data_IF_774816849208
#
_entry.id   IF_774816849208
#
_cell.length_a   1.000
_cell.length_b   1.000
_cell.length_c   1.000
_cell.angle_alpha   90.00
_cell.angle_beta   90.00
_cell.angle_gamma   90.00
#
_symmetry.space_group_name_H-M   'P 1'
#
loop_
_entity.id
_entity.type
_entity.pdbx_description
1 polymer ?
#
# COMPACT_ATOMS: atom_id res chain seq x y z
N UNK A 1 10.41 -58.11 36.29
CA UNK A 1 12.77 -58.71 36.41
C UNK A 1 13.32 -57.46 36.64
N UNK A 2 14.30 -58.15 37.59
CA UNK A 2 15.21 -56.35 37.96
C UNK A 2 16.71 -56.63 37.31
N UNK A 3 16.74 -55.36 37.05
CA UNK A 3 18.58 -55.06 37.30
C UNK A 3 19.05 -53.64 36.46
N UNK A 4 19.28 -52.38 37.65
CA UNK A 4 20.49 -52.09 38.10
C UNK A 4 21.35 -51.34 37.32
N UNK A 5 21.48 -50.16 37.84
CA UNK A 5 22.43 -48.93 37.67
C UNK A 5 23.80 -48.99 37.16
N UNK A 6 24.55 -48.15 36.24
CA UNK A 6 25.31 -47.24 37.03
C UNK A 6 26.18 -46.11 36.15
N UNK A 7 25.86 -44.77 36.52
CA UNK A 7 27.53 -43.78 36.39
C UNK A 7 27.02 -42.53 34.69
N UNK A 8 27.25 -40.98 36.15
CA UNK A 8 27.96 -39.99 35.57
C UNK A 8 26.90 -39.11 34.95
N UNK A 9 27.18 -37.68 35.15
CA UNK A 9 26.88 -36.67 34.71
C UNK A 9 27.84 -35.75 33.72
N UNK A 10 27.10 -35.32 32.91
CA UNK A 10 26.94 -33.78 32.11
C UNK A 10 25.68 -32.93 31.63
N UNK A 11 25.77 -32.19 31.81
CA UNK A 11 24.43 -30.93 31.62
C UNK A 11 23.92 -31.00 30.30
N UNK A 12 23.21 -31.50 29.36
CA UNK A 12 22.57 -30.88 28.14
C UNK A 12 21.11 -30.76 28.31
N UNK A 13 20.53 -29.76 29.04
CA UNK A 13 19.21 -29.85 28.62
C UNK A 13 19.40 -30.21 26.97
N UNK A 14 18.79 -30.82 26.34
CA UNK A 14 18.17 -31.37 25.09
C UNK A 14 17.12 -30.87 25.09
N UNK A 15 16.38 -29.62 24.87
CA UNK A 15 14.75 -29.10 24.65
C UNK A 15 14.49 -30.55 23.16
N UNK A 16 14.13 -31.36 23.36
CA UNK A 16 13.25 -32.65 22.94
C UNK A 16 12.07 -31.51 21.90
N UNK A 17 12.83 -30.78 21.08
CA UNK A 17 11.54 -30.17 19.84
C UNK A 17 10.21 -31.52 19.71
N UNK A 18 9.28 -31.58 20.45
CA UNK A 18 8.27 -32.40 19.90
C UNK A 18 8.36 -32.71 18.27
N UNK A 19 9.05 -33.11 17.71
CA UNK A 19 8.72 -32.83 16.23
C UNK A 19 7.14 -33.41 15.90
N UNK A 20 6.69 -32.46 15.51
CA UNK A 20 5.10 -32.86 14.31
C UNK A 20 5.41 -33.26 13.20
N UNK A 21 4.58 -34.45 12.74
CA UNK A 21 4.44 -34.96 11.57
C UNK A 21 3.83 -34.08 10.79
N UNK A 22 4.14 -34.33 9.26
CA UNK A 22 3.41 -33.56 8.49
C UNK A 22 2.12 -34.14 8.18
N UNK A 23 0.49 -32.85 7.89
CA UNK A 23 -0.18 -33.25 8.34
C UNK A 23 -0.82 -33.05 6.98
N UNK A 24 -2.10 -33.90 6.58
CA UNK A 24 -2.44 -34.02 5.55
C UNK A 24 -4.15 -33.89 5.50
N UNK A 25 -4.03 -32.68 4.84
CA UNK A 25 -5.74 -32.37 5.02
C UNK A 25 -6.25 -32.38 3.63
N UNK A 26 -7.06 -33.15 3.58
CA UNK A 26 -8.40 -33.03 2.12
C UNK A 26 -9.33 -32.06 2.46
N UNK A 27 -9.53 -31.35 1.05
CA UNK A 27 -10.31 -29.95 0.80
C UNK A 27 -11.23 -30.31 0.63
N UNK A 28 -13.09 -30.02 0.98
CA UNK A 28 -14.27 -30.07 0.36
C UNK A 28 -14.35 -29.98 -0.80
N UNK A 29 -13.75 -29.59 -1.73
CA UNK A 29 -13.60 -29.52 -3.43
C UNK A 29 -12.54 -30.58 -3.97
N UNK A 30 -12.26 -31.49 -2.95
CA UNK A 30 -11.27 -32.29 -3.22
C UNK A 30 -9.36 -32.63 -3.14
N UNK A 31 -8.98 -31.20 -3.04
CA UNK A 31 -7.48 -31.01 -3.16
C UNK A 31 -7.09 -32.11 -2.18
N UNK A 32 -5.67 -31.86 -2.05
CA UNK A 32 -4.40 -32.31 -0.56
C UNK A 32 -3.99 -31.79 -0.82
N UNK A 33 -3.48 -30.94 0.76
CA UNK A 33 -2.57 -29.83 1.24
C UNK A 33 -1.66 -30.99 2.11
N UNK A 34 -0.49 -30.50 1.76
CA UNK A 34 0.79 -30.91 2.72
C UNK A 34 1.33 -30.01 3.50
N UNK A 35 1.22 -30.26 4.73
CA UNK A 35 1.74 -29.01 5.96
C UNK A 35 3.17 -29.58 6.15
N UNK A 36 4.19 -29.14 6.18
CA UNK A 36 5.50 -29.33 6.58
C UNK A 36 6.14 -28.36 7.08
N UNK A 37 5.43 -27.24 7.67
CA UNK A 37 5.60 -26.26 8.42
C UNK A 37 6.83 -26.73 9.86
N UNK A 38 6.27 -27.79 10.58
CA UNK A 38 6.51 -28.30 11.65
C UNK A 38 8.11 -29.30 11.20
N UNK A 39 8.39 -29.15 10.18
CA UNK A 39 9.62 -30.43 10.14
C UNK A 39 11.20 -29.10 9.87
N UNK A 40 12.41 -29.87 10.25
CA UNK A 40 13.59 -29.24 10.70
C UNK A 40 14.22 -28.87 9.34
N UNK A 41 14.95 -27.92 9.04
CA UNK A 41 15.64 -26.92 8.21
C UNK A 41 16.47 -27.90 7.34
N UNK A 42 16.61 -28.93 7.10
CA UNK A 42 17.99 -29.70 6.36
C UNK A 42 17.76 -30.75 5.63
N UNK A 43 16.60 -30.34 4.44
CA UNK A 43 15.82 -32.00 4.51
C UNK A 43 15.15 -32.21 3.02
N UNK A 44 15.94 -33.06 2.06
CA UNK A 44 15.14 -33.40 1.08
C UNK A 44 14.19 -34.07 1.41
N UNK A 45 12.94 -33.78 0.82
CA UNK A 45 11.64 -34.56 0.78
C UNK A 45 11.04 -35.19 -1.02
N UNK A 46 11.38 -36.54 -0.86
CA UNK A 46 10.99 -37.10 -2.32
C UNK A 46 9.24 -37.60 -1.77
N UNK A 47 8.25 -36.91 -2.94
CA UNK A 47 7.24 -37.21 -2.61
C UNK A 47 6.54 -37.89 -4.17
N UNK A 48 6.39 -39.68 -4.05
CA UNK A 48 5.99 -40.40 -5.00
C UNK A 48 4.42 -40.54 -5.17
N UNK A 49 3.55 -39.91 -5.92
CA UNK A 49 2.51 -40.02 -6.97
C UNK A 49 1.93 -41.89 -7.48
N UNK A 50 1.71 -42.88 -7.01
CA UNK A 50 1.15 -43.78 -7.99
C UNK A 50 -0.35 -43.85 -7.92
N UNK A 51 -0.82 -43.70 -9.51
CA UNK A 51 -2.19 -43.68 -10.15
C UNK A 51 -2.14 -45.45 -10.16
N UNK A 52 -3.17 -45.61 -9.76
CA UNK A 52 -4.02 -47.10 -10.68
C UNK A 52 -5.78 -46.91 -11.34
N UNK A 53 -5.45 -47.43 -12.33
CA UNK A 53 -6.88 -47.38 -12.74
C UNK A 53 -7.51 -48.32 -12.68
N UNK A 54 -8.61 -48.09 -12.29
CA UNK A 54 -9.18 -49.39 -11.11
C UNK A 54 -9.87 -50.05 -12.04
N UNK A 55 -9.79 -50.10 -13.92
CA UNK A 55 -9.92 -51.16 -14.47
C UNK A 55 -9.08 -51.53 -15.35
N UNK A 56 -7.27 -51.40 -15.21
CA UNK A 56 -6.45 -52.32 -16.19
C UNK A 56 -5.70 -52.46 -15.15
N UNK A 57 -4.75 -53.73 -15.61
CA UNK A 57 -3.78 -54.39 -14.95
C UNK A 57 -2.34 -53.57 -14.54
N UNK A 58 -2.28 -52.40 -15.06
CA UNK A 58 -1.06 -51.08 -15.52
C UNK A 58 -1.27 -49.76 -14.21
N UNK A 59 -0.39 -50.62 -13.35
CA UNK A 59 -0.13 -49.37 -12.53
C UNK A 59 1.04 -48.36 -13.26
N UNK A 60 0.77 -47.25 -13.19
CA UNK A 60 1.35 -46.14 -13.89
C UNK A 60 1.83 -45.54 -12.34
N UNK A 61 3.29 -45.38 -12.47
CA UNK A 61 3.96 -44.69 -11.41
C UNK A 61 4.68 -43.73 -11.63
N UNK A 62 3.99 -42.52 -11.49
CA UNK A 62 4.72 -41.02 -11.99
C UNK A 62 5.31 -40.45 -10.30
N UNK A 63 6.63 -40.40 -10.84
CA UNK A 63 7.78 -40.13 -9.83
C UNK A 63 8.28 -38.53 -9.65
N UNK A 64 7.74 -37.99 -9.10
CA UNK A 64 7.88 -36.55 -8.80
C UNK A 64 9.64 -36.22 -7.76
N UNK A 65 10.49 -36.00 -7.83
CA UNK A 65 11.29 -35.42 -6.81
C UNK A 65 11.62 -34.25 -6.37
N UNK A 66 10.74 -33.78 -5.33
CA UNK A 66 11.05 -32.57 -5.27
C UNK A 66 12.23 -32.29 -4.14
N UNK A 67 13.07 -31.26 -4.95
CA UNK A 67 14.03 -31.17 -3.91
C UNK A 67 14.08 -29.27 -3.33
N UNK A 68 13.72 -29.92 -2.22
CA UNK A 68 13.34 -28.46 -1.05
C UNK A 68 14.52 -27.73 -0.77
N UNK A 69 14.54 -26.57 -0.60
CA UNK A 69 15.65 -25.49 0.11
C UNK A 69 15.08 -24.72 0.55
N UNK A 70 15.77 -24.60 1.58
CA UNK A 70 14.95 -23.16 2.70
C UNK A 70 14.32 -22.15 2.02
N UNK A 71 13.42 -21.67 2.54
CA UNK A 71 13.39 -19.89 1.99
C UNK A 71 12.74 -20.08 0.49
N UNK A 72 12.97 -20.83 -0.25
CA UNK A 72 12.10 -20.78 -1.88
C UNK A 72 10.38 -21.46 -2.02
N UNK A 73 9.53 -20.38 -2.36
CA UNK A 73 8.25 -21.01 -2.83
C UNK A 73 8.39 -21.85 -4.05
N UNK A 74 7.67 -22.86 -4.14
CA UNK A 74 7.99 -23.74 -5.46
C UNK A 74 6.95 -24.22 -5.85
N UNK A 75 6.23 -24.25 -7.30
CA UNK A 75 5.05 -24.53 -7.97
C UNK A 75 5.53 -25.54 -8.17
N UNK A 76 4.98 -26.80 -8.50
CA UNK A 76 4.91 -27.88 -9.54
C UNK A 76 3.52 -28.31 -10.02
N UNK A 77 3.88 -28.64 -11.19
CA UNK A 77 2.55 -29.31 -11.91
C UNK A 77 2.52 -30.49 -12.30
N UNK A 78 2.02 -31.67 -12.00
CA UNK A 78 2.22 -33.09 -12.22
C UNK A 78 1.06 -32.91 -13.85
N UNK A 79 1.93 -32.45 -15.13
CA UNK A 79 1.61 -32.59 -16.67
C UNK A 79 1.74 -33.71 -16.66
N UNK A 80 0.78 -34.95 -16.45
CA UNK A 80 0.89 -36.32 -17.33
C UNK A 80 -0.27 -37.02 -16.42
N UNK A 81 -1.28 -36.61 -16.24
CA UNK A 81 -2.28 -37.46 -15.87
C UNK A 81 -3.58 -36.84 -16.70
N UNK A 82 -3.51 -37.78 -18.22
CA UNK A 82 -4.73 -37.67 -18.68
C UNK A 82 -5.70 -38.34 -18.39
N UNK A 83 -6.84 -37.71 -17.95
CA UNK A 83 -8.10 -39.21 -17.92
C UNK A 83 -9.20 -38.44 -18.59
N UNK A 84 -9.27 -39.24 -19.97
CA UNK A 84 -10.34 -40.13 -20.67
C UNK A 84 -11.34 -40.68 -19.45
N UNK A 85 -12.63 -39.98 -18.46
CA UNK A 85 -13.53 -40.39 -18.37
C UNK A 85 -14.13 -41.45 -17.20
N UNK A 86 -12.32 -41.94 -16.62
CA UNK A 86 -12.54 -43.25 -15.72
C UNK A 86 -12.47 -42.40 -14.24
N UNK A 87 -13.18 -42.76 -13.11
CA UNK A 87 -12.36 -42.04 -11.86
C UNK A 87 -11.22 -42.82 -11.23
N UNK A 88 -10.20 -42.53 -11.25
CA UNK A 88 -8.85 -42.76 -10.98
C UNK A 88 -8.58 -43.45 -9.47
N UNK A 89 -8.25 -43.73 -9.30
CA UNK A 89 -8.10 -44.01 -7.81
C UNK A 89 -6.01 -44.02 -7.49
N UNK A 90 -5.75 -42.90 -7.11
CA UNK A 90 -4.39 -42.83 -6.54
C UNK A 90 -4.55 -43.16 -4.96
N UNK A 91 -2.80 -43.66 -5.00
CA UNK A 91 -2.31 -44.07 -3.76
C UNK A 91 -1.44 -42.79 -3.56
N UNK A 92 -1.14 -42.04 -2.99
CA UNK A 92 0.19 -41.34 -2.76
C UNK A 92 1.05 -41.90 -1.84
N UNK A 93 2.24 -42.09 -2.05
CA UNK A 93 3.16 -42.81 -1.09
C UNK A 93 4.41 -41.65 -1.23
N UNK A 94 4.43 -41.29 0.19
CA UNK A 94 5.79 -40.16 0.52
C UNK A 94 6.62 -40.69 1.53
N UNK A 95 8.16 -40.33 1.36
CA UNK A 95 8.90 -40.57 2.21
C UNK A 95 10.02 -39.25 1.97
N UNK A 96 10.10 -39.01 3.26
CA UNK A 96 10.67 -38.12 3.55
C UNK A 96 12.31 -38.73 4.56
N UNK A 97 12.96 -37.65 4.50
CA UNK A 97 14.13 -38.24 5.38
C UNK A 97 14.75 -36.88 5.81
N UNK A 98 14.83 -37.20 7.48
CA UNK A 98 15.10 -35.71 7.95
C UNK A 98 16.71 -36.54 8.82
N UNK A 99 18.12 -35.81 8.41
CA UNK A 99 19.08 -36.23 8.77
C UNK A 99 19.23 -37.84 8.99
N UNK A 100 19.58 -38.83 9.73
CA UNK A 100 19.65 -40.30 9.53
C UNK A 100 18.24 -40.88 9.80
N UNK A 101 17.29 -40.64 9.67
CA UNK A 101 16.01 -40.97 9.78
C UNK A 101 14.97 -40.93 8.46
N UNK A 102 14.09 -41.95 7.80
CA UNK A 102 13.47 -42.48 7.04
C UNK A 102 12.08 -42.39 7.44
N UNK A 103 11.24 -41.40 6.99
CA UNK A 103 9.74 -41.99 6.94
C UNK A 103 8.84 -42.04 5.79
N UNK A 104 8.06 -43.12 5.96
CA UNK A 104 7.13 -43.37 4.66
C UNK A 104 5.84 -43.05 5.47
N UNK A 105 5.16 -42.98 4.37
CA UNK A 105 3.40 -43.06 4.87
C UNK A 105 2.77 -43.28 3.45
N UNK A 106 1.41 -43.70 3.20
CA UNK A 106 0.48 -43.72 2.28
C UNK A 106 -0.77 -43.05 2.35
N UNK A 107 -1.52 -42.50 1.40
CA UNK A 107 -2.87 -41.92 1.70
C UNK A 107 -3.38 -42.19 0.11
N UNK A 108 -5.05 -42.96 0.90
CA UNK A 108 -5.63 -42.92 -0.99
C UNK A 108 -6.35 -42.05 -1.08
N UNK A 109 -6.69 -41.81 -2.38
CA UNK A 109 -7.40 -40.93 -2.83
C UNK A 109 -8.37 -41.42 -3.79
N UNK A 110 -9.84 -40.87 -3.52
CA UNK A 110 -10.83 -41.02 -4.30
C UNK A 110 -11.34 -39.83 -5.08
N UNK A 111 -11.14 -39.81 -6.75
CA UNK A 111 -11.59 -38.95 -7.07
C UNK A 111 -10.89 -37.59 -7.54
N UNK A 112 -10.05 -37.10 -8.36
CA UNK A 112 -9.33 -36.04 -8.27
C UNK A 112 -10.21 -34.93 -9.75
N UNK A 113 -10.65 -34.17 -9.37
CA UNK A 113 -10.98 -33.23 -11.03
C UNK A 113 -9.80 -32.04 -10.96
N UNK A 114 -8.96 -32.19 -11.96
CA UNK A 114 -7.72 -31.49 -12.54
C UNK A 114 -8.12 -29.97 -12.32
N UNK A 115 -7.85 -28.92 -11.62
CA UNK A 115 -7.55 -27.85 -11.61
C UNK A 115 -6.75 -27.63 -10.39
N UNK A 116 -5.64 -26.82 -10.13
CA UNK A 116 -4.65 -26.78 -8.93
C UNK A 116 -4.67 -24.91 -8.83
N UNK A 117 -5.41 -24.43 -7.75
CA UNK A 117 -6.18 -23.54 -7.54
C UNK A 117 -4.81 -23.34 -6.19
N UNK A 118 -4.17 -22.54 -6.28
CA UNK A 118 -3.40 -21.41 -5.10
C UNK A 118 -4.33 -20.70 -4.33
N UNK A 119 -4.81 -21.65 -3.05
CA UNK A 119 -4.84 -20.79 -1.54
C UNK A 119 -3.96 -20.15 -1.24
N UNK A 120 -3.91 -18.78 -1.19
CA UNK A 120 -2.61 -17.83 -0.94
C UNK A 120 -2.38 -17.81 0.53
N UNK A 121 -1.20 -17.64 1.37
CA UNK A 121 -0.38 -17.59 2.31
C UNK A 121 0.03 -17.87 3.17
N UNK A 122 0.59 -18.32 4.21
CA UNK A 122 0.66 -19.38 5.06
C UNK A 122 -0.09 -18.45 6.23
N UNK A 123 -0.90 -19.31 7.36
CA UNK A 123 -1.03 -18.61 8.33
C UNK A 123 0.30 -18.87 8.98
N UNK A 124 1.00 -17.64 9.39
CA UNK A 124 1.55 -16.81 10.61
C UNK A 124 0.53 -17.16 11.94
N UNK A 125 0.95 -17.25 12.26
CA UNK A 125 0.03 -16.35 13.95
C UNK A 125 -0.69 -15.49 13.66
N UNK A 126 -1.90 -15.39 13.20
CA UNK A 126 -2.66 -14.70 13.12
C UNK A 126 -2.93 -13.69 14.15
N UNK A 127 -1.41 -12.38 14.25
CA UNK A 127 -1.76 -11.38 15.50
C UNK A 127 -3.36 -11.35 14.83
N UNK A 128 -3.78 -10.92 16.14
CA UNK A 128 -5.68 -10.82 15.90
C UNK A 128 -6.03 -9.53 15.46
N UNK A 129 -5.94 -9.30 14.05
CA UNK A 129 -6.11 -8.08 13.45
C UNK A 129 -7.58 -7.71 13.85
N UNK A 130 -7.97 -6.22 14.42
CA UNK A 130 -9.33 -5.46 14.63
C UNK A 130 -9.03 -4.57 13.72
N UNK A 131 -10.20 -4.71 13.13
CA UNK A 131 -10.38 -3.25 12.26
C UNK A 131 -10.30 -2.17 13.19
N UNK A 132 -9.63 -1.23 12.82
CA UNK A 132 -9.65 -0.06 14.18
C UNK A 132 -10.81 1.45 13.23
N UNK A 133 -10.54 1.23 11.65
CA UNK A 133 -11.69 2.11 10.76
C UNK A 133 -12.23 1.54 10.16
N UNK A 134 -13.08 1.44 9.08
CA UNK A 134 -14.02 1.44 8.28
C UNK A 134 -14.43 2.36 7.46
N UNK A 135 -14.52 2.39 6.37
CA UNK A 135 -15.93 3.62 5.48
C UNK A 135 -15.60 2.66 4.18
N UNK A 136 -17.15 2.48 3.46
CA UNK A 136 -17.61 2.05 2.59
C UNK A 136 -18.41 3.08 1.78
N UNK A 137 -18.60 4.41 2.27
CA UNK A 137 -19.08 5.23 1.86
C UNK A 137 -20.83 5.05 1.60
N UNK A 138 -20.98 3.92 1.83
CA UNK A 138 -22.42 3.15 1.71
C UNK A 138 -23.31 4.22 1.77
N UNK A 139 -23.24 5.04 2.94
CA UNK A 139 -24.35 5.94 3.78
C UNK A 139 -24.59 6.81 2.74
N UNK A 140 -24.31 6.95 1.48
CA UNK A 140 -24.34 8.29 0.98
C UNK A 140 -23.86 9.57 1.01
N UNK A 141 -23.20 9.76 2.16
CA UNK A 141 -22.62 11.07 2.74
C UNK A 141 -21.65 11.02 3.87
N UNK A 142 -20.24 11.87 3.79
CA UNK A 142 -19.45 11.99 4.24
C UNK A 142 -19.70 11.77 5.54
N UNK A 143 -19.36 11.00 6.70
CA UNK A 143 -19.84 10.82 7.73
C UNK A 143 -18.77 11.70 8.60
N UNK A 144 -18.90 13.02 9.18
CA UNK A 144 -18.41 14.01 10.22
C UNK A 144 -17.67 13.05 11.56
N UNK A 145 -18.30 12.07 11.43
CA UNK A 145 -17.09 10.88 12.92
C UNK A 145 -16.61 10.50 12.44
N UNK A 146 -16.31 10.28 11.12
CA UNK A 146 -15.06 8.93 10.46
C UNK A 146 -13.75 10.03 9.92
N UNK A 147 -14.88 11.21 9.25
CA UNK A 147 -13.98 12.40 8.75
C UNK A 147 -13.54 13.41 8.78
N UNK A 148 -12.85 14.26 8.94
CA UNK A 148 -12.42 15.56 9.34
C UNK A 148 -11.99 16.66 7.89
N UNK A 149 -12.97 17.19 7.67
CA UNK A 149 -12.06 18.31 6.56
C UNK A 149 -11.11 19.56 6.92
N UNK A 150 -10.28 19.13 6.40
CA UNK A 150 -9.25 20.56 6.60
C UNK A 150 -9.36 21.64 5.92
N UNK A 151 -9.62 22.82 6.10
CA UNK A 151 -9.99 24.32 5.62
C UNK A 151 -8.36 25.13 5.70
N UNK A 152 -7.56 25.54 4.05
CA UNK A 152 -6.91 26.41 4.27
C UNK A 152 -6.82 27.00 2.77
N UNK A 153 -6.33 28.52 2.97
CA UNK A 153 -6.25 29.05 1.84
C UNK A 153 -5.07 29.14 1.10
N UNK A 154 -3.97 28.12 1.58
CA UNK A 154 -2.86 28.37 0.81
C UNK A 154 -2.17 27.16 0.60
N UNK A 155 -3.00 25.30 0.60
CA UNK A 155 -2.44 24.69 0.69
C UNK A 155 -2.18 23.54 1.91
N UNK A 156 -1.33 22.69 1.91
CA UNK A 156 -0.24 21.98 2.79
C UNK A 156 1.02 21.92 3.44
N UNK A 157 1.56 23.03 2.14
CA UNK A 157 3.05 23.39 2.53
C UNK A 157 4.29 23.22 0.97
N UNK A 158 3.31 22.64 -0.08
CA UNK A 158 4.06 22.34 -0.71
C UNK A 158 4.17 23.28 -2.15
N UNK A 159 3.95 24.28 -2.34
CA UNK A 159 3.55 25.46 -2.77
C UNK A 159 2.65 25.51 -3.91
N UNK A 160 1.71 24.78 -3.24
CA UNK A 160 0.12 24.08 -4.04
C UNK A 160 -0.81 25.20 -4.40
N UNK A 161 -1.30 25.21 -5.40
CA UNK A 161 -2.49 25.72 -5.97
C UNK A 161 -4.10 25.82 -5.69
N UNK A 162 -4.00 25.06 -5.35
CA UNK A 162 -5.57 25.20 -4.31
C UNK A 162 -5.58 25.56 -2.90
N UNK A 163 -6.82 25.84 -2.72
CA UNK A 163 -7.76 26.20 -1.28
C UNK A 163 -8.62 24.61 -0.72
N UNK A 164 -7.86 24.87 0.34
CA UNK A 164 -8.66 22.85 0.73
C UNK A 164 -9.93 23.73 1.50
N UNK A 165 -11.43 23.07 1.18
CA UNK A 165 -12.63 23.53 1.51
C UNK A 165 -13.44 22.04 1.88
N UNK A 166 -14.50 22.45 2.89
CA UNK A 166 -15.60 20.88 3.10
C UNK A 166 -16.59 21.43 2.12
N UNK A 167 -16.73 21.91 1.28
CA UNK A 167 -18.07 22.35 0.05
C UNK A 167 -17.81 21.02 -0.26
N UNK A 168 -19.43 20.98 -0.39
CA UNK A 168 -19.81 19.48 -1.69
C UNK A 168 -19.44 19.63 -2.83
N UNK A 169 -18.79 20.40 -3.55
CA UNK A 169 -18.39 20.98 -4.84
C UNK A 169 -16.83 20.14 -4.84
N UNK A 170 -16.53 20.19 -3.85
CA UNK A 170 -14.78 19.19 -3.37
C UNK A 170 -14.89 18.19 -2.95
N UNK A 171 -15.84 17.68 -2.12
CA UNK A 171 -15.87 16.52 -1.91
C UNK A 171 -17.37 16.36 -1.40
N UNK A 172 -17.91 14.68 -2.08
CA UNK A 172 -19.16 14.01 -2.08
C UNK A 172 -19.06 12.64 -2.38
N UNK A 173 -20.35 12.26 -1.92
CA UNK A 173 -20.55 10.96 -2.12
C UNK A 173 -21.54 10.83 -2.99
N UNK A 174 -21.27 10.09 -4.26
CA UNK A 174 -21.78 9.73 -4.89
C UNK A 174 -22.03 8.13 -5.69
N UNK A 175 -23.07 7.34 -5.48
CA UNK A 175 -23.82 5.70 -5.75
C UNK A 175 -22.43 4.57 -4.72
N UNK A 176 -22.45 5.68 -3.16
CA UNK A 176 -21.37 4.54 -2.38
C UNK A 176 -19.88 4.56 -3.16
N UNK A 177 -19.66 5.89 -3.87
CA UNK A 177 -18.53 6.54 -3.96
C UNK A 177 -18.07 7.77 -3.26
N UNK A 178 -16.96 8.08 -2.59
CA UNK A 178 -16.41 9.63 -1.87
C UNK A 178 -15.70 9.79 -3.26
N UNK A 179 -16.24 11.03 -4.08
CA UNK A 179 -15.11 11.84 -4.63
C UNK A 179 -14.75 13.21 -4.58
N UNK A 180 -13.53 13.16 -4.26
CA UNK A 180 -12.83 14.56 -3.72
C UNK A 180 -12.14 15.08 -5.65
N UNK A 181 -12.95 16.10 -5.80
CA UNK A 181 -12.46 17.24 -6.64
C UNK A 181 -12.12 18.56 -6.67
N UNK A 182 -11.23 18.56 -7.53
CA UNK A 182 -10.95 20.09 -7.93
C UNK A 182 -11.72 21.11 -8.67
N UNK A 183 -11.73 22.07 -7.80
CA UNK A 183 -12.65 22.88 -8.77
C UNK A 183 -12.30 24.29 -8.99
N UNK A 184 -12.75 25.09 -9.52
CA UNK A 184 -11.86 26.38 -10.34
C UNK A 184 -12.72 27.19 -9.62
N UNK A 185 -11.80 28.53 -8.73
CA UNK A 185 -12.05 29.12 -7.24
C UNK A 185 -13.11 30.26 -8.11
N UNK A 186 -13.05 30.78 -9.90
CA UNK A 186 -14.28 31.47 -10.50
C UNK A 186 -15.55 30.72 -10.70
N UNK A 187 -15.93 29.39 -10.38
CA UNK A 187 -17.19 28.63 -10.56
C UNK A 187 -17.90 28.68 -9.36
N UNK A 188 -17.27 29.48 -8.07
CA UNK A 188 -17.93 30.18 -7.37
C UNK A 188 -18.03 31.49 -6.75
N UNK A 189 -16.88 31.84 -7.43
CA UNK A 189 -16.98 33.55 -6.71
C UNK A 189 -16.58 34.35 -8.25
N UNK A 190 -16.53 33.85 -9.17
CA UNK A 190 -16.63 34.92 -10.48
C UNK A 190 -15.18 35.01 -10.96
N UNK A 191 -14.89 35.25 -12.34
CA UNK A 191 -13.55 35.45 -12.89
C UNK A 191 -12.52 36.73 -11.84
N UNK A 192 -13.36 37.99 -11.57
CA UNK A 192 -12.79 39.01 -11.20
C UNK A 192 -12.27 38.53 -9.78
N UNK A 193 -12.78 37.74 -8.85
CA UNK A 193 -11.68 37.24 -7.48
C UNK A 193 -10.81 36.87 -7.48
N UNK A 194 -10.00 35.78 -8.45
CA UNK A 194 -8.81 36.00 -8.43
C UNK A 194 -7.76 37.38 -8.45
N UNK A 195 -8.22 38.40 -8.76
CA UNK A 195 -7.47 39.81 -8.77
C UNK A 195 -7.51 40.60 -7.93
N UNK A 196 -9.46 40.45 -7.59
CA UNK A 196 -10.06 41.16 -6.51
C UNK A 196 -10.25 41.10 -5.17
N UNK A 197 -10.57 39.65 -5.01
CA UNK A 197 -11.53 38.79 -4.43
C UNK A 197 -10.26 39.21 -2.57
N UNK A 198 -11.38 38.67 -1.89
CA UNK A 198 -10.30 38.13 -0.72
C UNK A 198 -11.35 36.70 0.30
N UNK A 199 -10.22 35.62 -0.34
CA UNK A 199 -10.84 34.68 0.70
C UNK A 199 -10.47 34.27 2.13
N UNK A 200 -11.08 34.16 2.92
CA UNK A 200 -11.52 33.92 4.26
C UNK A 200 -11.86 32.53 4.83
N UNK A 201 -11.19 31.89 5.27
CA UNK A 201 -11.19 30.44 5.61
C UNK A 201 -12.58 30.46 6.50
N UNK A 202 -11.77 31.45 7.71
CA UNK A 202 -12.43 31.08 9.11
C UNK A 202 -14.06 31.89 8.97
N UNK A 203 -13.94 33.02 7.95
CA UNK A 203 -15.38 33.62 7.74
C UNK A 203 -16.03 32.64 6.31
N UNK A 204 -15.92 31.94 6.14
CA UNK A 204 -16.56 31.04 5.01
C UNK A 204 -17.39 29.87 5.44
N UNK A 205 -16.45 29.17 6.67
CA UNK A 205 -16.66 28.11 7.18
C UNK A 205 -16.28 27.86 8.68
N UNK A 206 -16.93 28.50 9.29
CA UNK A 206 -15.99 28.69 10.83
C UNK A 206 -14.75 28.55 11.16
N UNK A 207 -13.73 28.26 10.23
CA UNK A 207 -12.72 27.37 11.03
C UNK A 207 -11.29 27.71 10.10
N UNK A 208 -10.43 27.11 10.10
CA UNK A 208 -9.16 26.54 9.46
C UNK A 208 -8.11 26.06 10.19
N UNK A 209 -7.82 25.11 9.33
CA UNK A 209 -7.20 23.89 10.15
C UNK A 209 -5.51 24.08 10.10
N UNK A 210 -5.00 24.20 9.32
CA UNK A 210 -3.48 25.00 9.10
C UNK A 210 -3.23 25.49 7.95
N UNK A 211 -1.75 26.71 8.11
CA UNK A 211 -1.67 27.61 6.93
C UNK A 211 -2.26 28.91 7.10
N UNK A 212 -2.09 29.06 5.97
CA UNK A 212 -2.91 31.04 6.01
C UNK A 212 -4.02 30.59 5.49
N UNK A 213 -4.56 31.12 6.49
CA UNK A 213 -6.38 31.15 6.57
C UNK A 213 -7.11 32.68 5.35
N UNK A 214 -6.19 33.26 5.19
CA UNK A 214 -6.60 34.71 4.45
C UNK A 214 -6.07 34.47 2.90
N UNK A 215 -6.27 34.87 2.05
CA UNK A 215 -5.39 35.15 0.74
C UNK A 215 -5.77 36.62 0.01
N UNK A 216 -5.52 37.37 -0.32
CA UNK A 216 -6.31 38.61 -0.97
C UNK A 216 -5.64 38.21 -2.36
N UNK A 217 -6.24 39.74 -3.49
CA UNK A 217 -6.46 39.74 -4.62
C UNK A 217 -4.79 40.15 -5.23
N UNK A 218 -4.56 39.85 -6.40
CA UNK A 218 -3.41 40.25 -7.05
C UNK A 218 -2.39 38.95 -6.90
N UNK A 219 -3.35 37.66 -7.06
CA UNK A 219 -2.46 36.45 -7.23
C UNK A 219 -1.44 35.98 -6.23
N UNK A 220 -2.40 35.99 -4.46
CA UNK A 220 -2.52 35.70 -3.89
C UNK A 220 -3.59 34.52 -3.50
N UNK A 221 -5.41 35.04 -3.91
CA UNK A 221 -5.83 33.99 -4.34
C UNK A 221 -5.45 32.82 -4.88
N UNK A 222 -5.58 31.76 -4.66
CA UNK A 222 -5.25 30.52 -5.05
C UNK A 222 -6.44 30.36 -6.48
N UNK A 223 -5.55 29.72 -7.74
CA UNK A 223 -7.30 29.70 -8.66
C UNK A 223 -7.88 28.37 -8.10
N UNK A 224 -7.46 27.76 -7.78
CA UNK A 224 -8.16 26.31 -8.04
C UNK A 224 -9.28 26.28 -6.05
N UNK A 225 -9.77 25.77 -6.03
CA UNK A 225 -10.71 25.09 -4.80
C UNK A 225 -10.49 23.30 -4.42
N UNK A 226 -10.16 22.65 -3.37
CA UNK A 226 -10.38 21.44 -3.58
C UNK A 226 -10.44 20.49 -2.06
N UNK A 227 -10.21 19.54 -1.56
CA UNK A 227 -10.76 19.05 -0.54
C UNK A 227 -9.42 17.94 0.23
N UNK A 228 -9.55 17.86 1.63
CA UNK A 228 -8.47 17.30 2.23
C UNK A 228 -9.39 16.71 3.29
N UNK A 229 -9.43 15.42 3.64
CA UNK A 229 -9.59 14.73 4.56
C UNK A 229 -8.92 13.53 5.08
N UNK A 230 -9.27 13.95 6.69
CA UNK A 230 -8.05 13.03 7.68
C UNK A 230 -9.54 12.10 8.40
N UNK A 231 -8.95 11.02 8.48
CA UNK A 231 -9.50 10.13 9.58
C UNK A 231 -9.49 10.08 10.87
N UNK A 232 -10.57 9.82 11.66
CA UNK A 232 -10.60 10.18 13.05
C UNK A 232 -9.80 8.70 13.61
N UNK A 233 -10.15 7.99 12.51
CA UNK A 233 -9.52 6.62 13.17
C UNK A 233 -7.90 6.66 12.81
N UNK A 234 -7.23 5.66 13.58
CA UNK A 234 -5.82 5.98 13.65
C UNK A 234 -5.31 4.28 13.63
N UNK A 235 -3.97 4.20 13.41
CA UNK A 235 -3.42 2.95 13.12
C UNK A 235 -1.56 3.08 13.45
N UNK A 236 -1.54 2.26 14.56
CA UNK A 236 -0.18 1.84 14.94
C UNK A 236 0.07 0.44 14.81
N UNK A 237 1.05 -0.14 13.30
CA UNK A 237 1.15 -1.18 13.07
C UNK A 237 -0.40 -1.90 12.67
N UNK A 238 -0.42 -2.69 11.20
CA UNK A 238 -1.34 -3.03 10.57
C UNK A 238 -1.21 -3.37 9.31
N UNK A 239 -2.49 -3.40 8.55
CA UNK A 239 -2.82 -3.30 6.98
C UNK A 239 -3.87 -1.84 6.69
N UNK A 240 -3.78 -1.29 5.92
CA UNK A 240 -4.21 0.07 5.11
C UNK A 240 -4.80 -0.68 3.93
N UNK A 241 -6.01 -0.42 3.47
CA UNK A 241 -6.43 -0.86 2.33
C UNK A 241 -7.57 0.17 1.82
N UNK A 242 -7.02 0.90 1.01
CA UNK A 242 -7.94 2.25 -0.12
C UNK A 242 -8.18 1.88 -1.40
N UNK A 243 -9.31 1.21 -1.84
CA UNK A 243 -10.04 1.17 -2.94
C UNK A 243 -10.18 2.28 -3.87
N UNK A 244 -9.18 3.06 -4.42
CA UNK A 244 -9.65 4.10 -5.06
C UNK A 244 -9.21 3.93 -6.87
N UNK A 245 -9.82 5.05 -7.26
CA UNK A 245 -9.82 5.59 -9.12
C UNK A 245 -8.78 6.59 -8.90
N UNK A 246 -7.45 6.64 -9.92
CA UNK A 246 -7.26 8.08 -9.24
C UNK A 246 -7.47 9.13 -10.60
N UNK A 247 -7.29 10.57 -10.57
CA UNK A 247 -8.21 11.84 -11.56
C UNK A 247 -7.18 12.01 -12.36
N UNK A 248 -7.67 11.68 -13.74
CA UNK A 248 -7.34 12.43 -14.36
C UNK A 248 -7.32 13.71 -14.90
N UNK A 249 -5.99 14.46 -15.66
CA UNK A 249 -6.12 15.89 -16.09
C UNK A 249 -4.55 16.70 -15.29
N UNK A 250 -4.10 17.33 -16.47
CA UNK A 250 -3.09 18.34 -15.71
C UNK A 250 -2.98 18.84 -14.57
N UNK A 251 -1.58 18.65 -13.67
CA UNK A 251 -1.41 19.40 -13.06
C UNK A 251 -1.96 19.10 -11.95
N UNK A 252 -2.73 17.86 -11.46
CA UNK A 252 -3.41 17.37 -10.30
C UNK A 252 -2.30 16.29 -9.58
N UNK A 253 -2.68 16.59 -8.66
CA UNK A 253 -1.67 15.80 -7.72
C UNK A 253 -2.78 14.90 -6.08
N UNK A 254 -3.22 13.95 -6.70
CA UNK A 254 -4.12 13.10 -5.54
C UNK A 254 -3.38 12.57 -4.58
N UNK A 255 -2.99 12.27 -3.50
CA UNK A 255 -2.53 11.46 -2.51
C UNK A 255 -3.22 10.66 -1.45
N UNK A 256 -2.73 9.44 -1.08
CA UNK A 256 -3.31 8.90 0.19
C UNK A 256 -2.15 8.39 0.72
N UNK A 257 -1.94 8.93 1.81
CA UNK A 257 -1.06 9.01 2.65
C UNK A 257 -1.19 9.20 4.64
N UNK A 258 0.12 8.77 5.13
CA UNK A 258 -0.35 8.85 6.82
C UNK A 258 0.35 9.71 7.27
N UNK A 259 -0.04 10.68 8.46
CA UNK A 259 0.17 11.43 9.32
C UNK A 259 0.64 11.28 10.98
N UNK A 260 1.46 11.48 11.57
CA UNK A 260 1.56 11.21 12.83
C UNK A 260 0.50 11.48 13.81
N UNK A 261 -0.85 11.15 14.36
CA UNK A 261 -1.34 11.64 15.38
C UNK A 261 -0.67 12.56 16.01
N UNK A 262 0.02 12.25 17.09
CA UNK A 262 0.83 12.96 17.47
C UNK A 262 2.47 13.91 17.55
N UNK A 263 2.59 15.20 17.31
CA UNK A 263 3.74 14.97 17.25
C UNK A 263 5.46 14.68 18.05
N UNK A 264 4.98 13.79 18.51
CA UNK A 264 5.85 12.93 19.78
C UNK A 264 7.67 13.44 19.50
N UNK A 265 8.00 13.41 18.56
CA UNK A 265 9.55 13.97 17.96
C UNK A 265 9.87 15.21 17.57
N UNK A 266 8.26 16.02 17.27
CA UNK A 266 8.11 17.32 16.91
C UNK A 266 7.21 17.26 15.72
N UNK A 267 7.66 18.50 15.10
CA UNK A 267 6.74 18.51 13.83
C UNK A 267 7.93 18.18 12.54
N UNK A 268 7.14 17.80 11.09
CA UNK A 268 7.39 17.41 10.18
C UNK A 268 9.30 17.52 9.59
N UNK A 269 9.50 16.59 9.54
CA UNK A 269 9.97 15.63 9.64
C UNK A 269 10.60 14.32 10.75
N UNK A 270 10.34 15.36 11.55
CA UNK A 270 10.99 14.26 12.83
C UNK A 270 9.93 13.15 13.53
N UNK A 271 8.62 13.55 12.83
CA UNK A 271 7.21 12.65 13.54
C UNK A 271 7.11 11.48 11.99
N UNK A 272 8.17 11.38 11.40
CA UNK A 272 7.39 10.53 10.17
C UNK A 272 6.59 11.17 9.48
N UNK A 273 6.40 10.84 7.76
CA UNK A 273 5.56 10.41 7.10
C UNK A 273 5.49 9.29 6.40
N UNK A 274 4.24 8.74 5.77
CA UNK A 274 4.04 7.63 4.92
C UNK A 274 2.88 7.87 3.97
N UNK A 275 3.65 7.91 2.71
CA UNK A 275 2.77 8.14 1.28
C UNK A 275 2.74 6.80 0.79
N UNK A 276 1.16 6.19 0.70
CA UNK A 276 1.12 4.89 0.47
C UNK A 276 0.90 5.42 -1.22
N UNK A 277 0.80 6.38 -1.94
CA UNK A 277 0.38 6.46 -3.37
C UNK A 277 0.10 8.05 -3.39
N UNK A 278 1.07 8.51 -4.49
CA UNK A 278 1.03 10.02 -4.72
C UNK A 278 1.21 9.79 -6.40
N UNK A 279 0.76 10.68 -7.16
CA UNK A 279 0.95 10.56 -8.61
C UNK A 279 0.44 11.82 -9.49
N UNK A 280 0.81 12.31 -10.56
CA UNK A 280 0.59 13.03 -11.41
C UNK A 280 -0.54 12.52 -11.96
N UNK A 281 -1.63 13.63 -11.90
CA UNK A 281 -3.20 13.18 -13.21
C UNK A 281 -2.83 13.55 -14.31
N UNK A 282 -1.62 13.97 -14.84
CA UNK A 282 -1.13 14.24 -16.24
C UNK A 282 -1.13 13.46 -17.04
N UNK A 283 -1.62 13.13 -18.26
CA UNK A 283 -1.82 11.69 -19.32
C UNK A 283 -0.67 11.38 -19.83
N UNK A 284 0.17 12.41 -20.13
CA UNK A 284 1.65 12.58 -20.97
C UNK A 284 2.79 13.23 -20.06
N UNK A 285 2.89 13.23 -18.88
CA UNK A 285 3.79 14.00 -18.48
C UNK A 285 5.15 12.42 -18.13
N UNK A 286 6.16 13.53 -18.57
CA UNK A 286 7.59 12.16 -18.47
C UNK A 286 8.47 13.45 -18.09
N UNK A 287 9.71 12.68 -17.48
CA UNK A 287 11.01 12.91 -16.88
C UNK A 287 11.57 13.24 -18.05
N UNK A 288 12.72 14.21 -18.00
CA UNK A 288 13.44 14.89 -19.55
C UNK A 288 14.40 13.27 -20.09
N UNK A 289 14.24 12.13 -19.24
CA UNK A 289 15.15 10.94 -19.63
C UNK A 289 13.75 10.16 -20.63
N UNK A 290 12.58 10.95 -20.36
CA UNK A 290 11.60 10.07 -21.25
C UNK A 290 11.15 9.29 -20.66
N UNK A 291 11.02 8.71 -19.27
CA UNK A 291 10.20 8.16 -18.76
C UNK A 291 9.34 8.63 -18.10
N UNK A 292 8.28 8.21 -18.03
CA UNK A 292 6.78 8.60 -17.59
C UNK A 292 6.97 9.09 -15.82
N UNK A 293 5.79 9.93 -15.60
CA UNK A 293 5.29 10.58 -14.27
C UNK A 293 3.85 10.40 -14.41
N UNK A 294 3.16 10.75 -15.05
CA UNK A 294 1.75 10.94 -15.23
C UNK A 294 1.12 10.11 -14.19
N UNK A 295 -0.29 9.30 -14.51
CA UNK A 295 -1.29 8.93 -14.10
C UNK A 295 -1.31 7.35 -14.20
N UNK A 296 -0.03 7.15 -14.56
CA UNK A 296 0.39 5.60 -15.29
C UNK A 296 1.17 4.96 -14.00
N UNK A 297 2.26 6.19 -12.81
CA UNK A 297 3.01 6.49 -12.36
C UNK A 297 2.34 6.30 -10.84
N UNK A 298 2.49 5.32 -10.02
CA UNK A 298 2.23 5.60 -8.71
C UNK A 298 3.43 5.53 -8.16
N UNK A 299 3.66 6.37 -7.12
CA UNK A 299 5.00 6.80 -6.22
C UNK A 299 4.49 6.70 -4.61
N UNK A 300 5.34 5.71 -4.14
CA UNK A 300 4.97 5.55 -2.29
C UNK A 300 6.76 5.87 -1.77
N UNK A 301 6.51 6.59 -0.62
CA UNK A 301 7.62 7.10 -0.01
C UNK A 301 7.04 7.22 1.49
N UNK A 302 8.25 6.68 2.52
CA UNK A 302 8.50 7.55 3.69
C UNK A 302 9.62 8.49 3.98
N UNK A 303 9.12 9.63 4.98
CA UNK A 303 9.80 10.43 5.21
C UNK A 303 9.91 10.79 6.86
N UNK A 304 11.55 10.75 6.92
CA UNK A 304 11.86 11.20 7.88
C UNK A 304 13.25 11.89 8.34
N UNK A 305 13.56 12.61 9.46
CA UNK A 305 14.55 13.54 9.44
C UNK A 305 14.94 14.08 11.06
N UNK A 306 15.90 14.52 11.12
CA UNK A 306 16.11 15.64 12.05
C UNK A 306 15.03 17.19 12.30
N UNK A 307 14.96 17.54 10.93
CA UNK A 307 14.59 18.71 10.41
C UNK A 307 14.87 19.03 9.10
N UNK A 308 13.73 20.09 8.82
CA UNK A 308 13.12 20.26 7.06
C UNK A 308 14.41 20.51 6.33
N UNK A 309 15.49 20.80 6.73
CA UNK A 309 17.18 20.56 5.82
C UNK A 309 17.95 19.04 5.70
N UNK A 310 17.42 18.14 6.76
CA UNK A 310 17.99 16.88 6.71
C UNK A 310 16.86 15.82 6.46
N UNK A 311 15.52 16.30 6.19
CA UNK A 311 14.98 14.95 5.65
C UNK A 311 15.59 14.23 4.85
N UNK A 312 14.81 12.97 5.14
CA UNK A 312 15.26 11.92 4.04
C UNK A 312 13.63 11.56 3.67
N UNK A 313 13.86 11.27 2.21
CA UNK A 313 12.92 10.30 1.22
C UNK A 313 13.33 8.82 0.92
N UNK A 314 12.87 7.75 1.54
CA UNK A 314 12.37 7.08 0.66
C UNK A 314 11.66 6.34 0.25
N UNK A 315 12.10 5.66 -0.98
CA UNK A 315 10.61 5.22 -2.13
C UNK A 315 11.03 4.67 -3.23
N UNK A 316 10.06 4.22 -3.84
CA UNK A 316 9.99 3.66 -5.62
C UNK A 316 8.82 3.73 -6.02
N UNK A 317 8.68 3.56 -7.08
CA UNK A 317 7.68 4.16 -7.85
C UNK A 317 7.09 2.98 -8.90
N UNK A 318 6.02 2.65 -9.11
CA UNK A 318 5.44 1.53 -9.99
C UNK A 318 4.54 1.78 -10.92
N UNK A 319 4.82 1.71 -12.48
CA UNK A 319 4.29 1.86 -13.14
C UNK A 319 3.43 1.03 -14.28
N UNK A 320 2.04 1.03 -14.15
CA UNK A 320 1.31 0.26 -15.03
C UNK A 320 1.79 0.43 -16.76
N UNK A 321 1.58 -0.61 -17.60
CA UNK A 321 1.89 -0.69 -18.77
C UNK A 321 0.57 -0.86 -19.47
N UNK A 322 0.76 -0.01 -20.34
CA UNK A 322 -0.27 0.30 -21.77
C UNK A 322 -1.63 0.61 -20.65
N UNK A 323 -1.71 0.94 -19.20
CA UNK A 323 -2.79 1.68 -18.70
C UNK A 323 -2.42 2.46 -17.74
N UNK A 324 -3.36 3.39 -17.42
CA UNK A 324 -3.49 4.33 -16.06
C UNK A 324 -3.92 4.21 -15.11
N UNK A 325 -3.70 4.20 -13.55
CA UNK A 325 -4.99 3.81 -12.62
C UNK A 325 -5.73 5.02 -12.22
N UNK A 326 -6.01 5.69 -13.23
CA UNK A 326 -7.40 6.09 -13.51
C UNK A 326 -8.59 5.43 -14.62
N UNK A 327 -8.26 4.53 -15.04
CA UNK A 327 -9.07 3.68 -15.93
C UNK A 327 -9.55 2.44 -14.90
N UNK A 328 -9.39 2.16 -13.82
CA UNK A 328 -10.29 1.81 -12.72
C UNK A 328 -9.68 1.96 -11.32
N UNK A 329 -10.62 0.97 -10.64
CA UNK A 329 -9.85 1.20 -9.21
C UNK A 329 -8.90 0.28 -8.95
N UNK A 330 -8.21 0.65 -7.95
CA UNK A 330 -6.95 -0.06 -7.39
C UNK A 330 -6.64 -0.57 -6.19
N UNK A 331 -6.30 -1.24 -5.83
CA UNK A 331 -6.50 -1.38 -4.03
C UNK A 331 -5.25 -1.00 -3.62
N UNK A 332 -4.21 0.19 -3.06
CA UNK A 332 -3.67 0.73 -2.83
C UNK A 332 -3.46 0.76 -0.90
N UNK A 333 -2.38 -0.29 -1.01
CA UNK A 333 -2.22 -0.90 0.60
C UNK A 333 -0.99 -0.46 1.32
N UNK A 334 -0.85 -0.47 3.00
CA UNK A 334 0.53 -0.53 3.50
C UNK A 334 0.52 -1.71 4.54
N UNK A 335 1.59 -2.31 4.12
CA UNK A 335 1.32 -3.87 5.41
C UNK A 335 2.65 -2.88 6.03
N UNK A 336 2.34 -2.75 7.58
CA UNK A 336 3.40 -2.24 8.20
C UNK A 336 3.61 -3.04 9.95
N UNK A 337 4.45 -3.02 10.13
CA UNK A 337 5.18 -3.88 11.26
C UNK A 337 6.35 -3.09 11.83
N UNK A 338 6.55 -3.45 13.48
CA UNK A 338 7.60 -3.39 13.96
C UNK A 338 8.98 -3.65 13.22
N UNK A 339 9.06 -4.46 11.92
CA UNK A 339 10.23 -4.70 11.76
C UNK A 339 10.27 -4.66 9.91
N UNK A 340 8.83 -3.81 9.61
CA UNK A 340 8.73 -3.14 8.35
C UNK A 340 7.85 -2.27 8.23
N UNK A 341 8.07 -1.60 6.85
CA UNK A 341 6.87 -0.70 6.34
C UNK A 341 6.41 -1.64 4.88
N UNK A 342 6.00 -2.10 4.30
CA UNK A 342 5.95 -2.66 2.39
C UNK A 342 4.31 -1.95 1.94
N UNK A 343 4.56 -1.03 0.87
CA UNK A 343 3.64 -0.37 0.70
C UNK A 343 3.35 -1.00 -1.17
N UNK A 344 2.53 -0.79 -1.16
CA UNK A 344 1.84 -1.73 -2.76
C UNK A 344 0.73 -1.07 -3.74
N UNK A 345 0.44 -1.51 -4.80
CA UNK A 345 -1.15 -1.44 -5.68
C UNK A 345 -1.49 -2.83 -6.31
N UNK A 346 -2.84 -3.15 -5.87
CA UNK A 346 -3.05 -4.30 -6.35
C UNK A 346 -2.35 -5.65 -5.53
N UNK A 347 -1.72 -6.79 -6.76
CA UNK A 347 -1.15 -8.03 -6.22
C UNK A 347 0.61 -7.10 -5.81
N UNK A 348 0.62 -5.72 -6.30
CA UNK A 348 2.65 -5.61 -6.44
C UNK A 348 3.17 -4.66 -5.35
N UNK A 349 3.94 -5.37 -4.84
CA UNK A 349 4.73 -4.30 -4.16
C UNK A 349 5.53 -3.14 -4.72
N UNK A 350 5.24 -2.37 -4.37
CA UNK A 350 5.98 -0.96 -5.02
C UNK A 350 7.34 -0.91 -4.19
N UNK A 351 7.54 -0.44 -2.85
CA UNK A 351 8.27 -0.17 -1.67
C UNK A 351 8.29 -1.20 -0.44
N UNK A 352 9.55 -1.30 -0.04
CA UNK A 352 10.08 -1.83 1.50
C UNK A 352 11.30 -1.27 1.68
N UNK A 353 10.50 -1.10 3.00
CA UNK A 353 11.41 -0.29 4.10
C UNK A 353 11.35 -1.78 5.41
N UNK A 354 13.04 -2.42 5.53
CA UNK A 354 12.77 -3.08 6.70
C UNK A 354 13.52 -2.14 7.59
N UNK A 355 12.66 -1.96 8.94
CA UNK A 355 13.53 -1.29 10.40
C UNK A 355 15.36 -1.96 10.35
N UNK A 356 15.73 -0.50 9.94
CA UNK A 356 17.13 -0.65 9.89
C UNK A 356 17.69 -1.31 11.65
N UNK A 357 18.88 -2.18 11.25
CA UNK A 357 19.41 -2.82 12.75
C UNK A 357 19.69 -1.55 13.76
N UNK A 358 20.45 -0.21 13.27
CA UNK A 358 20.78 0.64 14.41
C UNK A 358 19.60 1.74 13.99
N UNK A 359 18.32 1.40 13.78
CA UNK A 359 17.23 2.65 13.71
C UNK A 359 17.47 3.77 12.80
N UNK A 360 16.47 4.01 12.65
CA UNK A 360 16.28 5.23 11.06
C UNK A 360 17.56 6.50 11.83
N UNK A 361 17.47 6.80 12.88
CA UNK A 361 18.59 7.86 13.03
C UNK A 361 19.88 7.53 12.31
N UNK A 362 20.54 6.09 12.96
CA UNK A 362 21.69 5.56 12.47
C UNK A 362 21.60 5.40 11.22
N UNK A 363 20.82 5.19 10.35
CA UNK A 363 19.80 4.50 8.48
C UNK A 363 20.59 5.75 8.01
N UNK A 364 19.78 7.00 8.64
CA UNK A 364 19.42 8.32 7.77
C UNK A 364 21.12 9.22 8.42
N UNK A 365 22.13 8.95 8.86
CA UNK A 365 23.62 9.29 9.36
C UNK A 365 23.18 10.05 9.91
N UNK A 366 22.31 10.59 10.66
CA UNK A 366 22.64 12.00 11.44
C UNK A 366 23.36 11.72 12.09
N UNK A 367 24.05 13.26 13.03
CA UNK A 367 24.61 13.41 14.03
C UNK A 367 24.03 14.07 15.51
N UNK A 368 24.98 13.93 16.29
CA UNK A 368 24.56 14.44 17.37
C UNK A 368 23.63 13.80 18.46
N UNK A 369 23.00 14.59 19.31
CA UNK A 369 22.02 13.58 19.75
C UNK A 369 20.88 13.26 19.35
N UNK A 370 20.56 11.79 19.38
CA UNK A 370 19.57 10.95 18.43
C UNK A 370 18.17 11.66 19.57
N UNK A 371 17.33 12.40 18.49
CA UNK A 371 16.28 12.51 18.67
C UNK A 371 15.35 11.41 19.46
N UNK A 372 15.45 10.33 18.80
CA UNK A 372 14.56 9.20 18.94
C UNK A 372 15.10 8.34 19.67
N UNK A 373 16.16 8.60 20.33
CA UNK A 373 16.86 7.86 21.86
C UNK A 373 15.72 7.03 22.83
N UNK A 374 14.43 7.60 22.43
CA UNK A 374 13.44 7.70 23.65
C UNK A 374 11.78 6.55 23.07
N UNK A 375 12.17 6.50 21.34
CA UNK A 375 10.92 5.92 20.84
C UNK A 375 11.93 4.22 20.83
N UNK A 376 10.53 3.90 20.45
CA UNK A 376 10.62 2.12 19.66
C UNK A 376 11.90 2.38 18.73
N UNK A 377 12.33 1.03 18.45
CA UNK A 377 13.47 1.01 17.45
C UNK A 377 12.93 1.09 16.30
N UNK A 378 12.08 1.31 15.49
CA UNK A 378 11.27 1.85 14.79
C UNK A 378 11.27 3.14 14.69
N UNK A 379 11.19 4.09 15.37
CA UNK A 379 11.13 5.49 15.44
C UNK A 379 11.72 6.15 14.13
N UNK A 380 11.15 6.87 13.89
CA UNK A 380 9.69 7.87 13.84
C UNK A 380 8.39 7.01 13.81
N UNK A 381 8.74 6.08 13.49
CA UNK A 381 7.26 5.01 12.78
C UNK A 381 6.93 3.83 13.44
N UNK A 382 6.86 4.34 14.75
CA UNK A 382 6.54 3.57 16.01
C UNK A 382 5.40 4.28 17.08
N UNK A 383 4.57 5.30 16.44
CA UNK A 383 3.79 6.07 16.65
C UNK A 383 2.34 5.78 16.06
N UNK A 384 1.11 6.45 16.71
CA UNK A 384 0.23 5.98 16.17
C UNK A 384 -0.43 7.13 14.91
N UNK A 385 -0.43 6.52 13.56
CA UNK A 385 -0.76 7.76 12.48
C UNK A 385 -1.92 7.61 12.00
N UNK A 386 -2.51 8.68 11.39
CA UNK A 386 -4.02 9.30 10.77
C UNK A 386 -3.66 9.17 9.22
N UNK A 387 -4.62 8.44 8.33
CA UNK A 387 -5.21 8.39 7.16
C UNK A 387 -5.51 9.97 6.14
N UNK A 388 -5.01 10.74 5.45
CA UNK A 388 -4.98 11.43 4.69
C UNK A 388 -5.31 11.04 2.97
N UNK A 389 -6.65 12.08 2.78
CA UNK A 389 -7.00 11.41 1.75
C UNK A 389 -7.29 12.78 0.70
N UNK A 390 -6.70 13.15 -0.34
CA UNK A 390 -6.56 15.06 -0.69
C UNK A 390 -5.97 14.44 -2.64
N UNK A 391 -6.48 15.87 -2.81
CA UNK A 391 -6.10 16.10 -4.32
C UNK A 391 -5.66 17.23 -4.25
N UNK A 392 -4.53 17.68 -4.23
CA UNK A 392 -3.53 19.14 -4.79
C UNK A 392 -3.28 19.34 -6.12
N UNK A 393 -3.03 20.61 -6.58
CA UNK A 393 -3.06 21.06 -7.97
C UNK A 393 -1.49 21.89 -8.05
N UNK A 394 -0.70 21.63 -8.59
CA UNK A 394 0.61 22.10 -8.91
C UNK A 394 1.33 21.95 -8.16
N UNK A 395 2.33 23.08 -7.55
CA UNK A 395 3.34 22.85 -6.25
C UNK A 395 4.58 22.15 -6.66
N UNK A 396 4.84 21.40 -5.53
CA UNK A 396 6.66 21.71 -5.95
C UNK A 396 6.46 19.96 -6.38
N UNK A 397 5.40 19.27 -6.19
CA UNK A 397 5.55 17.98 -6.88
C UNK A 397 5.54 17.81 -8.16
N UNK A 398 5.88 19.33 -9.17
CA UNK A 398 6.11 19.41 -10.59
C UNK A 398 6.87 20.18 -10.83
N UNK A 399 8.19 19.59 -10.81
CA UNK A 399 9.67 20.19 -10.53
C UNK A 399 10.09 20.88 -12.42
N UNK A 400 10.47 21.90 -12.78
CA UNK A 400 11.28 22.77 -12.90
C UNK A 400 12.02 20.94 -14.52
N UNK A 401 11.90 21.03 -15.38
CA UNK A 401 12.16 20.31 -16.63
C UNK A 401 11.11 18.95 -17.26
N UNK A 402 10.44 18.45 -16.30
CA UNK A 402 9.14 17.85 -16.11
C UNK A 402 8.66 18.16 -17.76
N UNK A 403 8.97 17.25 -18.98
CA UNK A 403 8.21 17.41 -20.24
C UNK A 403 6.62 16.45 -20.05
N UNK A 404 5.49 17.91 -20.28
CA UNK A 404 3.87 17.37 -20.69
C UNK A 404 3.89 17.74 -22.07
N UNK A 405 2.94 17.14 -22.58
CA UNK A 405 2.28 17.22 -24.02
C UNK A 405 1.26 16.99 -24.09
N UNK A 406 0.15 18.01 -25.09
CA UNK A 406 0.96 18.91 -26.14
C UNK A 406 1.44 20.22 -25.48
N UNK A 407 1.61 20.65 -23.92
CA UNK A 407 1.79 22.02 -23.47
C UNK A 407 2.86 21.86 -22.05
N UNK A 408 3.81 22.50 -22.51
CA UNK A 408 4.95 22.28 -21.40
C UNK A 408 4.20 22.94 -19.85
N UNK A 409 4.83 22.58 -19.01
CA UNK A 409 4.65 23.22 -17.77
C UNK A 409 4.34 24.94 -17.58
N UNK A 410 3.31 25.52 -17.16
CA UNK A 410 3.28 26.82 -17.36
C UNK A 410 4.39 27.68 -16.51
N UNK A 411 4.72 27.27 -15.51
CA UNK A 411 5.10 27.87 -14.19
C UNK A 411 6.70 27.19 -13.97
N UNK A 412 7.76 28.49 -13.19
CA UNK A 412 8.93 27.96 -12.46
C UNK A 412 8.60 27.98 -11.21
N UNK A 413 9.42 26.74 -10.33
CA UNK A 413 9.60 26.84 -9.20
C UNK A 413 9.67 28.26 -8.39
N UNK A 414 10.68 28.64 -8.95
CA UNK A 414 11.46 29.77 -7.79
C UNK A 414 10.29 30.92 -8.39
N UNK A 415 9.54 30.92 -8.95
CA UNK A 415 8.40 32.24 -9.82
C UNK A 415 7.89 32.76 -8.54
N UNK A 416 7.86 34.00 -7.56
CA UNK A 416 6.70 34.63 -7.36
C UNK A 416 5.20 34.52 -7.63
N UNK A 417 5.17 34.51 -9.13
CA UNK A 417 3.89 34.89 -9.69
C UNK A 417 3.51 33.37 -10.42
N UNK A 418 4.44 31.99 -9.86
CA UNK A 418 3.66 30.66 -10.30
C UNK A 418 2.78 30.01 -10.44
N UNK A 419 1.70 31.12 -9.40
CA UNK A 419 0.04 30.94 -9.73
C UNK A 419 -0.84 31.23 -10.82
N UNK A 420 0.06 32.55 -11.00
CA UNK A 420 -0.57 33.56 -12.02
C UNK A 420 -0.24 33.52 -13.24
N UNK A 421 1.01 32.53 -13.90
CA UNK A 421 1.46 31.81 -14.68
C UNK A 421 0.40 30.09 -14.97
N UNK A 422 0.38 29.56 -14.02
CA UNK A 422 -0.70 28.69 -14.02
C UNK A 422 -1.98 28.98 -14.82
N UNK A 423 -2.22 30.05 -13.85
CA UNK A 423 -3.90 30.82 -14.60
C UNK A 423 -4.05 31.42 -15.66
N UNK A 424 -2.80 31.54 -16.10
CA UNK A 424 -3.07 32.52 -17.28
C UNK A 424 -3.06 31.58 -18.48
N UNK A 425 -2.51 30.29 -17.91
CA UNK A 425 -2.19 29.20 -19.00
C UNK A 425 -3.47 28.01 -19.12
N UNK A 426 -4.30 28.48 -17.93
CA UNK A 426 -5.15 27.47 -18.37
C UNK A 426 -6.10 27.04 -19.84
N UNK A 427 -6.38 27.85 -20.56
CA UNK A 427 -6.51 27.35 -21.90
C UNK A 427 -5.43 26.03 -22.67
N UNK A 428 -4.44 25.84 -22.26
CA UNK A 428 -3.39 24.74 -22.38
C UNK A 428 -4.01 23.29 -21.33
N UNK A 429 -4.04 23.68 -20.33
CA UNK A 429 -4.89 22.65 -19.31
C UNK A 429 -6.12 22.34 -19.25
N UNK A 430 -6.53 23.30 -18.77
CA UNK A 430 -8.25 23.20 -18.29
C UNK A 430 -9.10 21.89 -19.28
N UNK A 431 -8.49 22.12 -20.43
CA UNK A 431 -9.31 21.26 -21.21
C UNK A 431 -8.96 19.64 -21.45
N UNK A 432 -8.29 19.42 -20.58
CA UNK A 432 -7.70 18.32 -19.85
C UNK A 432 -8.69 18.00 -18.74
N UNK A 433 -9.56 18.49 -18.17
CA UNK A 433 -10.29 18.62 -16.75
C UNK A 433 -11.62 18.12 -17.15
N UNK A 434 -12.26 16.92 -17.21
CA UNK A 434 -13.17 16.55 -17.68
C UNK A 434 -13.88 16.06 -16.79
N UNK A 435 -15.45 16.81 -16.37
CA UNK A 435 -16.29 16.20 -15.63
C UNK A 435 -16.11 15.59 -14.61
N UNK A 436 -16.03 14.27 -14.01
CA UNK A 436 -15.66 13.42 -12.90
C UNK A 436 -14.72 12.92 -12.91
N UNK A 437 -13.79 12.89 -14.00
CA UNK A 437 -12.41 12.33 -14.27
C UNK A 437 -11.33 12.89 -13.70
N UNK A 438 -11.90 14.38 -13.21
CA UNK A 438 -10.72 15.37 -12.17
C UNK A 438 -10.50 14.44 -10.66
N UNK A 439 -11.37 13.86 -10.32
CA UNK A 439 -11.68 13.41 -9.09
C UNK A 439 -11.26 12.04 -8.81
N UNK A 440 -10.51 12.03 -7.65
CA UNK A 440 -10.02 10.76 -6.94
C UNK A 440 -11.22 10.48 -6.52
N UNK A 441 -11.76 9.08 -7.03
CA UNK A 441 -13.06 8.20 -6.34
C UNK A 441 -12.52 6.95 -5.03
N UNK A 442 -13.09 6.74 -4.33
CA UNK A 442 -12.29 6.52 -3.33
C UNK A 442 -14.18 5.54 -2.90
N UNK A 443 -13.60 3.79 -3.39
CA UNK A 443 -14.80 2.91 -2.95
C UNK A 443 -14.85 2.78 -1.57
N UNK A 444 -13.88 2.28 -0.56
CA UNK A 444 -13.61 1.84 0.81
C UNK A 444 -12.28 2.43 0.97
N UNK A 445 -12.07 2.24 2.27
CA UNK A 445 -10.70 2.62 3.48
C UNK A 445 -10.73 1.80 4.48
N UNK A 446 -10.00 0.76 4.38
CA UNK A 446 -9.97 -0.07 6.10
C UNK A 446 -8.76 -0.32 6.52
N UNK A 447 -8.42 -0.04 7.53
CA UNK A 447 -7.60 -0.23 8.97
C UNK A 447 -7.74 -1.31 9.83
N UNK A 448 -6.60 -2.37 9.63
CA UNK A 448 -6.65 -3.11 10.68
C UNK A 448 -5.75 -4.00 11.20
N UNK A 449 -5.60 -3.55 12.46
CA UNK A 449 -4.90 -3.20 13.43
C UNK A 449 -3.83 -4.51 13.95
N UNK A 450 -2.81 -4.47 14.07
CA UNK A 450 -2.40 -5.94 14.43
C UNK A 450 -2.61 -6.69 16.00
#
# INVERSE_FOLDING_TARGET
MRKVCVGFVLCLLTVVHCMREPVFTRTHDGHLIVDVSGVPLASAVTVTVAGARSDAAEQKTVTAALHLTAGAHWKTTISDVTSDDAVLHYVITYQFRTGQRSYTGSQFLSRVETSLEVLGTPHFLRRRAHTVFYDDFSSGKIDGNKWKHDCSADGVGNDEFQMYTPESRNSYVKNGVLYIRPTLTTDRFGDDFISHGTFDARKQYGYCTNGDCVRHGWGQVHPVMSALLRSSGQIHYGRVEVVAQLPKGDWIWPAIWLMPRDHVYGGWPRSGEIDIMETCGNLHLNHPNGESRGVDVDQSHIHYGSDPSAAKSEGAVYKLQGSTFGDGFHTYWLDWTESHIKIGVDGHTVFTSNTPSNGYWGHGGFHGNNLWQHGGHNAPFDKPFYLILNVAIGGNFFWDGLKNHPYDKPWHYNDASKMMYFWNARNSWLPTWHGEDVAMKIKSVKMDQY
#
